data_IF_761167968872
#
_entry.id   IF_761167968872
#
_cell.length_a   1.000
_cell.length_b   1.000
_cell.length_c   1.000
_cell.angle_alpha   90.00
_cell.angle_beta   90.00
_cell.angle_gamma   90.00
#
_symmetry.space_group_name_H-M   'P 1'
#
loop_
_entity.id
_entity.type
_entity.pdbx_description
1 polymer ?
#
# COMPACT_ATOMS: atom_id res chain seq x y z
N UNK A 1 -0.83 -2.38 17.98
CA UNK A 1 -2.02 -1.27 17.25
C UNK A 1 -2.94 -2.01 16.40
N UNK A 2 -4.16 -1.97 16.52
CA UNK A 2 -5.46 -1.91 15.50
C UNK A 2 -5.79 -1.24 14.26
N UNK A 3 -5.85 -2.34 13.15
CA UNK A 3 -5.87 -1.45 12.05
C UNK A 3 -7.61 -0.75 11.79
N UNK A 4 -7.67 0.50 11.23
CA UNK A 4 -8.61 0.74 11.05
C UNK A 4 -9.80 -0.03 10.10
N UNK A 5 -11.36 0.55 9.77
CA UNK A 5 -11.68 -0.51 8.40
C UNK A 5 -11.04 -0.18 7.09
N UNK A 6 -10.76 1.22 6.84
CA UNK A 6 -10.21 1.65 5.88
C UNK A 6 -9.39 1.20 5.55
N UNK A 7 -8.32 1.03 6.23
CA UNK A 7 -6.73 0.29 6.35
C UNK A 7 -6.40 -1.15 6.01
N UNK A 8 -8.01 -1.77 6.91
CA UNK A 8 -8.31 -3.50 6.33
C UNK A 8 -8.87 -3.42 4.82
N UNK A 9 -9.84 -2.80 4.46
CA UNK A 9 -9.43 -2.69 2.58
C UNK A 9 -8.54 -1.92 1.76
N UNK A 10 -7.47 -1.18 2.19
CA UNK A 10 -6.36 -1.41 1.43
C UNK A 10 -5.51 -2.28 1.44
N UNK A 11 -5.51 -3.01 2.75
CA UNK A 11 -4.53 -4.08 3.14
C UNK A 11 -5.13 -5.41 1.85
N UNK A 12 -6.27 -5.71 2.35
CA UNK A 12 -7.32 -6.69 1.17
C UNK A 12 -7.12 -6.43 -0.08
N UNK A 13 -6.82 -5.35 -0.63
CA UNK A 13 -7.40 -5.26 -2.17
C UNK A 13 -5.42 -5.87 -2.20
N UNK A 14 -4.49 -5.05 -1.32
CA UNK A 14 -3.55 -5.51 -2.08
C UNK A 14 -2.70 -6.80 -1.84
N UNK A 15 -3.58 -7.64 -0.60
CA UNK A 15 -3.04 -9.11 -0.54
C UNK A 15 -3.86 -9.83 -1.81
N UNK A 16 -5.02 -9.45 -2.65
CA UNK A 16 -5.36 -9.98 -3.86
C UNK A 16 -4.41 -9.70 -5.02
N UNK A 17 -3.29 -9.07 -4.56
CA UNK A 17 -2.42 -8.89 -6.14
C UNK A 17 -2.52 -7.62 -6.68
N UNK A 18 -3.51 -6.85 -6.34
CA UNK A 18 -2.71 -5.57 -6.90
C UNK A 18 -1.82 -4.44 -6.24
N UNK A 19 -1.79 -3.48 -7.47
CA UNK A 19 -0.21 -2.65 -6.62
C UNK A 19 -0.67 -1.57 -6.58
N UNK A 20 -0.07 -0.50 -5.66
CA UNK A 20 -0.80 0.62 -5.14
C UNK A 20 0.62 1.67 -5.33
N UNK A 21 0.03 2.05 -6.74
CA UNK A 21 0.74 3.22 -7.25
C UNK A 21 1.10 4.77 -6.60
N UNK A 22 2.23 5.02 -5.96
CA UNK A 22 2.82 6.23 -5.32
C UNK A 22 3.13 7.04 -5.61
N UNK A 23 2.76 8.47 -6.09
CA UNK A 23 3.52 9.43 -6.78
C UNK A 23 3.70 10.36 -5.47
N UNK A 24 5.28 10.48 -4.93
CA UNK A 24 5.64 11.21 -3.83
C UNK A 24 5.86 12.27 -3.84
N UNK A 25 5.74 13.02 -5.39
CA UNK A 25 6.02 14.52 -5.72
C UNK A 25 4.67 15.04 -5.44
N UNK A 26 3.56 14.72 -6.13
CA UNK A 26 2.19 15.18 -6.04
C UNK A 26 1.16 14.36 -5.30
N UNK A 27 1.96 13.73 -4.36
CA UNK A 27 1.86 13.10 -3.18
C UNK A 27 0.25 12.14 -3.47
N UNK A 28 -0.25 11.81 -4.24
CA UNK A 28 -1.19 10.92 -4.97
C UNK A 28 -0.95 9.59 -4.36
N UNK A 29 -2.06 8.75 -4.56
CA UNK A 29 -1.67 7.18 -4.36
C UNK A 29 -3.30 6.78 -4.99
N UNK A 30 -2.93 5.73 -5.72
CA UNK A 30 -3.45 5.00 -6.79
C UNK A 30 -3.90 3.55 -6.14
N UNK A 31 -4.57 2.70 -6.50
CA UNK A 31 -4.35 1.10 -6.48
C UNK A 31 -4.87 1.01 -7.85
N UNK A 32 -3.97 0.09 -8.76
CA UNK A 32 -4.57 -0.62 -10.07
C UNK A 32 -5.90 -0.94 -10.10
N UNK A 33 -6.84 0.13 -11.00
CA UNK A 33 -8.05 -0.64 -11.19
C UNK A 33 -8.94 -0.55 -10.32
N UNK A 34 -8.61 0.66 -9.40
CA UNK A 34 -9.77 1.31 -8.30
C UNK A 34 -9.39 2.93 -8.41
N UNK A 35 -11.10 3.36 -8.39
CA UNK A 35 -10.70 4.87 -8.34
C UNK A 35 -11.00 5.02 -6.31
N UNK A 36 -9.87 4.61 -5.71
CA UNK A 36 -9.47 4.88 -4.22
C UNK A 36 -8.83 6.16 -3.56
N UNK A 37 -9.60 7.05 -2.84
CA UNK A 37 -8.68 8.29 -2.01
C UNK A 37 -8.24 7.57 -1.30
N UNK A 38 -6.91 7.58 -1.50
CA UNK A 38 -6.07 6.75 -0.45
C UNK A 38 -5.26 8.14 0.49
N UNK A 39 -5.57 8.36 1.75
CA UNK A 39 -4.65 9.12 2.46
C UNK A 39 -3.07 9.14 1.67
N UNK A 40 -2.42 10.00 0.75
CA UNK A 40 -0.92 10.06 1.53
C UNK A 40 -0.08 8.86 2.75
N UNK A 41 -0.59 10.05 3.73
CA UNK A 41 -0.65 9.63 5.19
C UNK A 41 -0.49 8.58 5.31
N UNK A 42 -1.71 7.67 5.39
CA UNK A 42 -2.15 6.22 5.56
C UNK A 42 -0.87 5.73 4.93
N UNK A 43 -0.80 6.29 3.75
CA UNK A 43 0.25 4.95 3.25
C UNK A 43 1.69 5.05 3.48
N UNK A 44 2.62 6.14 3.69
CA UNK A 44 3.36 6.70 4.24
C UNK A 44 3.63 5.73 5.82
N UNK A 45 2.54 5.94 6.58
CA UNK A 45 2.60 4.76 8.03
C UNK A 45 2.50 3.72 7.05
N UNK A 46 2.05 2.69 6.76
CA UNK A 46 2.19 1.21 6.07
C UNK A 46 3.14 1.08 6.03
N UNK A 47 4.20 2.21 5.14
CA UNK A 47 5.76 2.27 4.78
C UNK A 47 6.59 1.95 5.86
N UNK A 48 6.63 2.96 6.63
CA UNK A 48 7.16 3.04 8.30
C UNK A 48 6.83 1.64 9.22
N UNK A 49 5.38 0.92 8.75
CA UNK A 49 5.51 0.09 10.11
C UNK A 49 6.16 -1.14 9.10
N UNK A 50 6.56 -1.07 8.05
CA UNK A 50 6.89 -2.61 7.19
C UNK A 50 5.53 -3.45 6.74
N UNK A 51 4.50 -2.72 6.56
CA UNK A 51 2.75 -3.40 6.10
C UNK A 51 2.77 -3.63 4.92
N UNK A 52 3.75 -3.20 3.47
CA UNK A 52 3.83 -2.69 2.40
C UNK A 52 5.27 -2.75 1.95
N UNK A 53 5.32 -3.29 0.98
CA UNK A 53 6.84 -3.14 0.17
C UNK A 53 6.89 -3.03 -1.20
N UNK A 54 8.09 -2.38 -1.50
CA UNK A 54 8.27 -2.13 -3.00
C UNK A 54 8.30 -3.02 -3.45
N UNK A 55 7.51 -2.71 -4.83
CA UNK A 55 7.67 -3.88 -5.78
C UNK A 55 8.39 -3.37 -6.81
N UNK A 56 9.84 -3.99 -6.81
CA UNK A 56 11.27 -3.58 -7.96
C UNK A 56 10.80 -3.67 -9.15
N UNK A 57 9.60 -4.59 -9.74
CA UNK A 57 9.30 -5.10 -10.83
C UNK A 57 8.17 -3.88 -11.74
N UNK A 58 7.91 -3.11 -10.91
CA UNK A 58 7.51 -1.62 -11.84
C UNK A 58 7.62 -0.75 -11.74
N UNK A 59 9.17 -0.50 -10.71
CA UNK A 59 10.07 0.96 -10.32
C UNK A 59 10.44 0.80 -11.55
N UNK A 60 10.54 2.20 -12.81
CA UNK A 60 11.92 2.53 -13.17
C UNK A 60 12.60 3.40 -13.09
N UNK A 61 13.41 3.66 -13.27
CA UNK A 61 14.41 4.38 -13.10
C UNK A 61 14.69 6.00 -13.73
N UNK A 62 13.80 5.98 -14.61
CA UNK A 62 13.26 7.12 -15.18
C UNK A 62 12.14 8.15 -14.85
N UNK A 63 11.24 6.93 -13.56
CA UNK A 63 10.55 7.69 -12.58
C UNK A 63 10.59 7.26 -11.57
N UNK A 64 12.02 8.35 -10.86
CA UNK A 64 12.15 7.67 -9.19
C UNK A 64 11.22 8.53 -8.40
N UNK A 65 10.57 9.30 -8.35
CA UNK A 65 9.01 9.82 -7.37
C UNK A 65 7.81 8.82 -8.17
N UNK A 66 7.70 7.49 -8.62
CA UNK A 66 6.72 7.22 -8.83
C UNK A 66 7.21 5.62 -8.37
N UNK A 67 6.68 4.78 -7.55
CA UNK A 67 6.48 3.79 -6.67
C UNK A 67 5.38 3.17 -6.47
N UNK A 68 5.78 1.41 -6.58
CA UNK A 68 4.77 0.61 -6.98
C UNK A 68 5.20 -0.50 -5.59
N UNK A 69 3.94 -0.37 -4.82
CA UNK A 69 4.10 -1.44 -3.48
C UNK A 69 3.04 -2.49 -3.31
N UNK A 70 3.56 -3.65 -2.91
CA UNK A 70 2.87 -4.68 -2.87
C UNK A 70 2.85 -5.17 -1.33
N UNK A 71 1.83 -5.44 -0.30
CA UNK A 71 1.48 -6.24 0.66
C UNK A 71 2.90 -6.98 1.50
N UNK A 72 3.28 -6.39 2.24
CA UNK A 72 4.48 -7.72 2.80
C UNK A 72 3.62 -8.70 3.67
N UNK A 73 4.92 -9.33 3.95
CA UNK A 73 4.22 -11.00 4.94
C UNK A 73 3.88 -10.02 6.52
N UNK A 74 4.27 -9.45 6.84
CA UNK A 74 4.04 -8.65 7.86
C UNK A 74 2.30 -7.64 8.03
N UNK A 75 2.33 -7.17 6.55
CA UNK A 75 1.49 -6.82 6.52
C UNK A 75 -0.29 -7.87 6.57
N UNK A 76 -0.31 -8.99 5.43
CA UNK A 76 -0.52 -10.03 6.26
C UNK A 76 -0.97 -10.81 6.72
N UNK A 77 0.06 -10.86 7.89
CA UNK A 77 -0.31 -11.58 9.18
C UNK A 77 -0.99 -10.57 9.89
N UNK A 78 -0.82 -9.28 10.27
CA UNK A 78 -1.80 -7.95 10.95
C UNK A 78 -2.94 -8.04 10.75
N UNK A 79 -3.21 -8.06 8.96
CA UNK A 79 -4.48 -8.19 8.19
C UNK A 79 -5.48 -9.62 9.17
N UNK A 80 -5.07 -10.89 8.80
CA UNK A 80 -5.45 -11.90 9.65
C UNK A 80 -5.72 -11.96 10.73
N UNK A 81 -4.70 -11.23 11.76
CA UNK A 81 -5.19 -10.92 13.13
C UNK A 81 -5.71 -10.43 13.37
N UNK A 82 -6.52 -9.06 12.44
CA UNK A 82 -7.56 -8.42 12.65
C UNK A 82 -8.95 -8.83 12.52
N UNK A 83 -9.02 -9.88 12.38
CA UNK A 83 -10.06 -10.20 12.40
C UNK A 83 -10.62 -11.69 13.52
N UNK A 84 -9.55 -11.79 14.23
CA UNK A 84 -10.13 -12.82 15.44
C UNK A 84 -10.58 -11.64 16.60
#
# INVERSE_FOLDING_TARGET
MKLTNSQKRYLILLKAGNLLRVDDDAKNVKIRGYDLRIQYNTIQKFKELGLITVDARFNRADQPAIRYYTISDLGIRMLEDSFK
#
